data_IF_792365890621
#
_entry.id   IF_792365890621
#
_cell.length_a   1.000
_cell.length_b   1.000
_cell.length_c   1.000
_cell.angle_alpha   90.00
_cell.angle_beta   90.00
_cell.angle_gamma   90.00
#
_symmetry.space_group_name_H-M   'P 1'
#
loop_
_entity.id
_entity.type
_entity.pdbx_description
1 polymer ?
#
# COMPACT_ATOMS: atom_id res chain seq x y z
N UNK A 1 3.77 58.64 2.21
CA UNK A 1 4.21 56.96 2.17
C UNK A 1 3.33 56.67 1.10
N UNK A 2 3.01 56.98 -0.25
CA UNK A 2 2.16 56.62 -1.11
C UNK A 2 2.19 56.08 -2.27
N UNK A 3 3.45 55.41 -2.69
CA UNK A 3 4.02 54.88 -4.21
C UNK A 3 4.66 53.42 -3.19
N UNK A 4 4.67 52.06 -3.00
CA UNK A 4 5.82 51.19 -3.76
C UNK A 4 4.96 49.93 -2.91
N UNK A 5 3.52 49.91 -2.77
CA UNK A 5 2.43 48.66 -1.94
C UNK A 5 2.75 48.17 -3.36
N UNK A 6 2.39 48.64 -4.78
CA UNK A 6 2.21 48.07 -5.83
C UNK A 6 3.37 46.92 -6.44
N UNK A 7 4.63 47.44 -5.94
CA UNK A 7 5.58 46.86 -6.77
C UNK A 7 6.35 45.70 -5.32
N UNK A 8 5.95 45.81 -3.81
CA UNK A 8 5.86 44.65 -3.29
C UNK A 8 5.17 44.11 -3.68
N UNK A 9 3.99 43.93 -3.32
CA UNK A 9 3.07 43.12 -3.50
C UNK A 9 3.30 41.97 -5.17
N UNK A 10 3.49 42.64 -6.15
CA UNK A 10 3.86 42.11 -7.27
C UNK A 10 5.90 41.27 -7.29
N UNK A 11 6.76 41.88 -6.37
CA UNK A 11 7.50 40.95 -6.09
C UNK A 11 7.08 39.35 -5.17
N UNK A 12 6.32 39.80 -4.44
CA UNK A 12 5.72 38.80 -3.21
C UNK A 12 5.12 38.05 -3.94
N UNK A 13 3.79 38.07 -4.72
CA UNK A 13 3.41 37.08 -5.77
C UNK A 13 3.83 36.42 -6.64
N UNK A 14 5.44 37.07 -7.07
CA UNK A 14 6.59 36.23 -8.43
C UNK A 14 7.02 35.46 -6.89
N UNK A 15 7.44 35.90 -6.05
CA UNK A 15 8.14 34.88 -5.14
C UNK A 15 7.39 33.71 -4.75
N UNK A 16 5.85 34.08 -4.16
CA UNK A 16 5.01 32.86 -3.88
C UNK A 16 4.50 32.02 -4.72
N UNK A 17 4.77 32.29 -6.74
CA UNK A 17 4.29 31.22 -7.26
C UNK A 17 5.39 30.62 -7.34
N UNK A 18 7.21 31.20 -7.37
CA UNK A 18 8.29 30.79 -7.58
C UNK A 18 8.39 29.52 -6.39
N UNK A 19 8.10 30.21 -4.94
CA UNK A 19 8.30 29.18 -3.55
C UNK A 19 7.32 28.12 -3.96
N UNK A 20 6.03 28.31 -3.99
CA UNK A 20 4.68 27.36 -4.00
C UNK A 20 4.64 26.86 -5.45
N UNK A 21 4.85 27.45 -6.54
CA UNK A 21 5.14 26.44 -7.87
C UNK A 21 6.07 25.67 -8.23
N UNK A 22 6.89 26.46 -7.55
CA UNK A 22 8.20 25.22 -7.78
C UNK A 22 8.56 24.38 -7.08
N UNK A 23 8.08 24.00 -5.61
CA UNK A 23 7.78 22.90 -4.85
C UNK A 23 6.68 21.93 -5.42
N UNK A 24 5.12 22.91 -6.01
CA UNK A 24 4.05 22.28 -6.64
C UNK A 24 4.62 21.10 -7.99
N UNK A 25 5.46 21.59 -9.15
CA UNK A 25 5.98 21.00 -10.04
C UNK A 25 7.09 20.15 -9.60
N UNK A 26 8.13 20.37 -8.62
CA UNK A 26 8.92 19.08 -8.24
C UNK A 26 8.08 17.91 -7.81
N UNK A 27 7.27 18.44 -6.78
CA UNK A 27 6.34 17.42 -6.16
C UNK A 27 5.83 16.61 -7.67
N UNK A 28 5.17 17.08 -8.47
CA UNK A 28 4.30 16.36 -9.34
C UNK A 28 5.36 15.56 -10.38
N UNK A 29 6.57 16.70 -10.88
CA UNK A 29 7.44 15.57 -11.89
C UNK A 29 8.11 14.62 -11.41
N UNK A 30 9.01 14.75 -10.11
CA UNK A 30 10.45 14.30 -9.76
C UNK A 30 9.78 12.96 -9.03
N UNK A 31 8.86 13.24 -8.29
CA UNK A 31 8.07 11.79 -7.38
C UNK A 31 6.87 11.58 -7.90
N UNK A 32 5.90 12.32 -7.77
CA UNK A 32 4.60 11.41 -7.79
C UNK A 32 4.28 10.65 -9.46
N UNK A 33 4.76 11.50 -10.85
CA UNK A 33 5.11 10.85 -12.26
C UNK A 33 5.76 9.61 -12.00
N UNK A 34 6.64 9.61 -11.91
CA UNK A 34 7.72 8.54 -11.98
C UNK A 34 7.56 7.62 -11.38
N UNK A 35 6.88 7.68 -9.98
CA UNK A 35 6.74 6.67 -8.70
C UNK A 35 5.60 6.35 -9.27
N UNK A 36 4.38 6.56 -9.83
CA UNK A 36 2.58 6.35 -10.40
C UNK A 36 3.56 5.33 -11.88
N UNK A 37 4.29 6.15 -12.24
CA UNK A 37 4.43 5.24 -13.90
C UNK A 37 5.11 3.87 -13.24
N UNK A 38 5.92 3.68 -12.19
CA UNK A 38 6.77 2.64 -11.61
C UNK A 38 5.05 1.53 -11.41
N UNK A 39 4.95 1.67 -10.50
CA UNK A 39 3.28 1.00 -9.90
C UNK A 39 2.34 0.73 -11.23
N UNK A 40 1.99 1.29 -11.85
CA UNK A 40 1.14 0.87 -13.00
C UNK A 40 1.76 0.20 -14.09
N UNK A 41 3.14 0.29 -13.90
CA UNK A 41 3.71 -1.11 -14.93
C UNK A 41 4.01 -2.35 -14.77
N UNK A 42 3.24 -2.66 -13.33
CA UNK A 42 3.42 -3.75 -12.71
C UNK A 42 2.16 -4.34 -13.14
N UNK A 43 2.48 -5.91 -13.75
CA UNK A 43 0.95 -6.57 -13.86
C UNK A 43 -0.03 -6.55 -12.88
N UNK A 44 -1.20 -6.59 -13.20
CA UNK A 44 -2.18 -6.53 -12.65
C UNK A 44 -2.59 -4.73 -11.40
N UNK A 45 -1.62 -4.31 -12.30
CA UNK A 45 -2.24 -3.13 -11.16
C UNK A 45 -3.17 -2.20 -12.54
N UNK A 46 -4.81 -2.06 -11.67
CA UNK A 46 -5.46 -1.38 -12.85
C UNK A 46 -5.30 0.15 -12.71
N UNK A 47 -5.57 0.40 -10.76
CA UNK A 47 -5.69 1.69 -10.47
C UNK A 47 -5.04 2.10 -9.17
N UNK A 48 -4.22 3.63 -9.69
CA UNK A 48 -3.46 3.62 -8.51
C UNK A 48 -3.55 5.42 -7.80
N UNK A 49 -3.93 5.39 -6.71
CA UNK A 49 -4.19 6.92 -5.78
C UNK A 49 -2.94 6.78 -5.19
N UNK A 50 -2.28 8.21 -4.85
CA UNK A 50 -1.34 8.53 -4.22
C UNK A 50 -1.46 10.12 -3.07
N UNK A 51 -0.82 9.28 -1.83
CA UNK A 51 -1.54 10.56 -1.26
C UNK A 51 0.49 10.39 -0.29
N UNK A 52 0.76 11.92 -0.94
CA UNK A 52 2.48 11.51 -0.29
C UNK A 52 2.25 13.48 0.94
N UNK A 53 3.05 12.59 1.75
CA UNK A 53 3.21 13.32 2.87
C UNK A 53 4.52 13.83 2.88
N UNK A 54 5.50 14.57 4.12
CA UNK A 54 6.60 14.94 4.57
C UNK A 54 7.07 13.64 5.02
N UNK A 55 6.42 12.71 5.36
CA UNK A 55 6.99 11.65 5.98
C UNK A 55 6.74 10.11 5.34
N UNK A 56 5.32 10.35 4.46
CA UNK A 56 4.88 9.12 4.38
C UNK A 56 4.56 8.86 2.64
N UNK A 57 4.94 8.03 2.24
CA UNK A 57 3.95 8.08 0.59
C UNK A 57 2.83 6.62 0.74
N UNK A 58 2.03 7.26 0.95
CA UNK A 58 0.25 6.33 0.94
C UNK A 58 0.11 6.07 -0.87
N UNK A 59 0.04 4.83 -0.72
CA UNK A 59 -0.97 4.25 -2.18
C UNK A 59 -1.84 3.35 -1.44
N UNK A 60 -2.75 3.86 -2.58
CA UNK A 60 -4.24 3.44 -2.67
C UNK A 60 -4.21 2.33 -3.77
N UNK A 61 -3.93 1.14 -3.94
CA UNK A 61 -4.12 0.47 -5.33
C UNK A 61 -5.33 -0.19 -5.27
N UNK A 62 -5.98 -0.42 -6.28
CA UNK A 62 -6.64 -1.40 -7.18
C UNK A 62 -6.14 -2.41 -7.92
N UNK A 63 -6.70 -3.57 -7.64
CA UNK A 63 -5.75 -4.43 -8.14
C UNK A 63 -6.52 -5.81 -9.18
N UNK A 64 -6.29 -6.42 -10.46
CA UNK A 64 -6.85 -7.16 -11.17
C UNK A 64 -7.42 -8.46 -10.06
N UNK A 65 -7.75 -9.11 -10.27
CA UNK A 65 -7.70 -10.58 -9.58
C UNK A 65 -6.58 -11.73 -9.44
N UNK A 66 -5.75 -12.03 -8.58
CA UNK A 66 -4.81 -12.99 -8.65
C UNK A 66 -4.01 -12.02 -8.90
N UNK A 67 -3.47 -10.99 -8.66
CA UNK A 67 -1.95 -10.08 -8.72
C UNK A 67 -0.99 -10.52 -7.50
N UNK A 68 -0.13 -11.04 -8.14
CA UNK A 68 1.14 -11.06 -7.36
C UNK A 68 1.23 -9.45 -5.92
N UNK A 69 0.70 -9.34 -5.10
CA UNK A 69 0.75 -8.13 -4.37
C UNK A 69 2.42 -8.53 -3.84
N UNK A 70 3.25 -9.65 -3.15
CA UNK A 70 4.21 -9.68 -2.79
C UNK A 70 5.19 -9.36 -3.97
N UNK A 71 5.23 -9.67 -5.07
CA UNK A 71 5.77 -9.60 -6.24
C UNK A 71 5.82 -7.59 -6.19
N UNK A 72 4.30 -6.97 -5.92
CA UNK A 72 4.31 -5.67 -6.57
C UNK A 72 5.00 -4.93 -5.63
N UNK A 73 4.94 -5.09 -4.20
CA UNK A 73 5.53 -4.82 -2.59
C UNK A 73 7.23 -4.44 -3.27
N UNK A 74 7.91 -5.87 -3.44
CA UNK A 74 9.52 -5.85 -3.93
C UNK A 74 9.66 -5.12 -5.07
N UNK A 75 9.13 -4.94 -6.10
CA UNK A 75 8.98 -4.45 -6.95
C UNK A 75 9.40 -2.67 -6.66
N UNK A 76 8.50 -2.87 -6.32
CA UNK A 76 8.11 -1.12 -5.67
C UNK A 76 9.24 -0.56 -4.42
N UNK A 77 9.71 -1.61 -3.64
CA UNK A 77 11.00 -1.30 -2.73
C UNK A 77 12.30 -1.38 -3.30
N UNK A 78 12.30 -2.31 -4.00
CA UNK A 78 14.07 -2.08 -5.12
C UNK A 78 14.23 -1.37 -6.09
N UNK A 79 12.83 -1.01 -6.82
CA UNK A 79 12.97 0.81 -7.79
C UNK A 79 12.85 1.84 -7.21
N UNK A 80 11.61 1.72 -6.21
CA UNK A 80 11.05 3.08 -6.00
C UNK A 80 11.92 3.30 -4.52
N UNK A 81 12.78 2.55 -3.82
CA UNK A 81 13.33 2.97 -2.45
C UNK A 81 14.29 4.49 -3.11
N UNK A 82 14.24 4.49 -4.56
CA UNK A 82 15.36 6.19 -4.76
C UNK A 82 14.17 7.13 -4.31
N UNK A 83 13.35 7.06 -4.87
CA UNK A 83 12.18 7.80 -5.04
C UNK A 83 11.49 8.21 -4.07
N UNK A 84 10.70 7.03 -3.01
CA UNK A 84 10.37 7.38 -1.75
C UNK A 84 11.43 8.09 -0.84
N UNK A 85 13.23 8.11 -0.58
CA UNK A 85 13.34 8.75 0.09
C UNK A 85 13.69 8.34 1.55
N UNK A 86 13.68 9.34 1.83
CA UNK A 86 13.14 8.87 3.86
C UNK A 86 11.89 8.32 4.50
N UNK A 87 11.17 8.31 3.73
CA UNK A 87 9.32 8.20 3.48
C UNK A 87 9.24 6.98 3.66
N UNK A 88 8.28 6.84 4.72
CA UNK A 88 7.79 5.15 4.89
C UNK A 88 6.59 5.20 3.84
N UNK A 89 6.57 3.87 3.18
CA UNK A 89 5.53 3.46 2.38
C UNK A 89 4.64 2.75 3.34
N UNK A 90 3.08 3.64 2.66
CA UNK A 90 1.79 2.52 3.12
C UNK A 90 1.03 2.40 2.19
N UNK A 91 0.92 1.54 2.02
CA UNK A 91 -0.13 0.44 1.17
C UNK A 91 -1.54 0.10 1.66
N UNK A 92 -2.61 0.34 0.77
CA UNK A 92 -3.90 0.58 1.12
C UNK A 92 -4.35 -0.02 -0.45
N UNK A 93 -4.95 -1.72 -0.33
CA UNK A 93 -5.46 -2.11 -1.24
C UNK A 93 -6.71 -2.69 -1.29
N UNK A 94 -7.27 -1.85 -2.29
CA UNK A 94 -9.18 -1.86 -2.49
C UNK A 94 -9.50 -3.97 -3.03
N UNK A 95 -10.10 -4.40 -1.87
CA UNK A 95 -10.49 -5.44 -2.35
C UNK A 95 -11.53 -5.65 -3.55
N UNK A 96 -11.08 -6.62 -4.14
CA UNK A 96 -13.07 -6.90 -4.65
C UNK A 96 -12.91 -8.35 -4.41
N UNK A 97 -13.84 -8.08 -2.99
CA UNK A 97 -13.85 -9.47 -2.36
C UNK A 97 -15.37 -9.92 -2.22
N UNK A 98 -15.99 -10.99 -2.47
CA UNK A 98 -17.34 -11.65 -2.04
C UNK A 98 -17.60 -12.02 -0.83
N UNK A 99 -18.68 -11.87 -0.23
CA UNK A 99 -19.37 -12.34 0.49
C UNK A 99 -18.29 -14.00 0.92
N UNK A 100 -18.62 -14.77 -0.18
CA UNK A 100 -17.75 -16.13 -0.09
C UNK A 100 -16.45 -16.04 0.15
N UNK A 101 -15.57 -15.55 -0.17
CA UNK A 101 -14.29 -15.61 -0.26
C UNK A 101 -14.26 -14.56 0.97
N UNK A 102 -14.62 -13.79 1.71
CA UNK A 102 -14.34 -13.26 3.41
C UNK A 102 -14.96 -14.18 4.75
N UNK A 103 -15.87 -15.75 3.76
CA UNK A 103 -16.47 -16.25 5.00
C UNK A 103 -14.97 -17.74 4.87
N UNK A 104 -14.63 -17.58 3.60
CA UNK A 104 -13.23 -18.86 3.29
C UNK A 104 -12.58 -18.03 3.92
N UNK A 105 -12.06 -16.87 4.24
CA UNK A 105 -10.90 -16.26 5.18
C UNK A 105 -10.82 -16.16 6.47
N UNK A 106 -12.15 -15.90 6.75
CA UNK A 106 -12.60 -16.02 8.03
C UNK A 106 -12.34 -17.53 8.80
N UNK A 107 -12.30 -18.71 7.94
CA UNK A 107 -11.54 -20.24 8.25
C UNK A 107 -10.20 -20.10 8.57
N UNK A 108 -9.44 -19.32 7.48
CA UNK A 108 -8.41 -19.51 8.05
C UNK A 108 -7.48 -18.09 8.93
N UNK A 109 -8.50 -17.29 9.35
CA UNK A 109 -8.10 -15.96 10.48
C UNK A 109 -7.60 -16.53 11.37
N UNK A 110 -8.36 -17.42 12.31
CA UNK A 110 -7.66 -17.93 13.30
C UNK A 110 -6.58 -18.66 13.34
N UNK A 111 -5.99 -19.43 13.09
CA UNK A 111 -4.51 -20.24 12.44
C UNK A 111 -3.62 -19.06 11.50
N UNK A 112 -3.76 -18.24 11.15
CA UNK A 112 -3.11 -17.32 10.61
C UNK A 112 -2.64 -16.39 11.72
N UNK A 113 -3.45 -15.86 12.32
CA UNK A 113 -3.40 -15.07 13.51
C UNK A 113 -2.65 -15.79 14.65
N UNK A 114 -2.71 -16.91 15.04
CA UNK A 114 -1.68 -17.63 15.62
C UNK A 114 -0.40 -17.81 15.46
N UNK A 115 -0.36 -17.71 14.02
CA UNK A 115 1.26 -17.90 12.98
C UNK A 115 2.04 -17.04 13.00
N UNK A 116 1.07 -15.70 13.19
CA UNK A 116 1.64 -14.27 12.85
C UNK A 116 2.23 -14.45 14.50
N UNK A 117 1.10 -14.11 15.92
CA UNK A 117 1.42 -14.44 16.53
C UNK A 117 3.08 -14.66 17.42
N UNK A 118 3.53 -16.03 17.35
CA UNK A 118 4.12 -17.18 17.42
C UNK A 118 5.25 -16.98 16.10
N UNK A 119 5.25 -16.05 14.81
CA UNK A 119 6.06 -16.38 14.46
C UNK A 119 6.76 -17.39 13.25
N UNK A 120 5.77 -18.37 13.22
CA UNK A 120 5.53 -19.02 12.32
C UNK A 120 4.99 -19.09 10.78
N UNK A 121 5.59 -18.20 10.36
CA UNK A 121 5.22 -17.75 8.95
C UNK A 121 4.94 -18.72 8.24
N UNK A 122 5.56 -19.82 8.11
CA UNK A 122 5.43 -21.19 7.07
C UNK A 122 4.16 -21.86 7.34
N UNK A 123 3.51 -21.50 8.67
CA UNK A 123 2.29 -22.38 9.15
C UNK A 123 0.72 -21.40 8.16
N UNK A 124 1.34 -20.08 8.05
CA UNK A 124 0.78 -19.02 6.80
C UNK A 124 -0.16 -19.92 5.58
N UNK A 125 1.16 -20.35 5.41
CA UNK A 125 1.32 -21.05 3.77
C UNK A 125 0.92 -22.35 4.06
N UNK A 126 0.84 -22.91 5.22
CA UNK A 126 -0.08 -24.23 5.31
C UNK A 126 -0.97 -24.39 5.16
N UNK A 127 -1.75 -23.30 6.48
CA UNK A 127 -3.11 -23.26 6.73
C UNK A 127 -3.80 -22.85 5.13
N UNK A 128 -3.35 -22.07 4.25
CA UNK A 128 -3.56 -21.52 3.11
C UNK A 128 -3.59 -23.08 1.83
N UNK A 129 -2.64 -23.52 1.98
CA UNK A 129 -2.81 -24.84 1.11
C UNK A 129 -4.33 -25.98 1.73
N UNK A 130 -4.07 -25.79 3.03
CA UNK A 130 -5.44 -26.46 3.63
C UNK A 130 -6.66 -26.08 2.92
N UNK A 131 -6.58 -24.57 3.03
CA UNK A 131 -7.70 -24.38 2.40
C UNK A 131 -8.70 -24.30 0.86
N UNK A 132 -7.41 -24.28 0.35
CA UNK A 132 -6.95 -24.60 -1.33
C UNK A 132 -8.03 -26.45 -1.61
N UNK A 133 -7.31 -26.87 -0.36
CA UNK A 133 -7.98 -28.12 -0.90
C UNK A 133 -9.21 -28.29 -0.68
N UNK A 134 -9.97 -27.71 0.27
CA UNK A 134 -11.39 -27.53 0.84
C UNK A 134 -12.32 -26.96 0.09
N UNK A 135 -11.49 -26.35 -1.20
CA UNK A 135 -12.55 -24.88 -2.03
C UNK A 135 -12.01 -25.48 -3.12
N UNK A 136 -12.91 -26.02 -3.95
CA UNK A 136 -12.61 -26.29 -5.67
C UNK A 136 -12.07 -25.05 -6.31
N UNK A 137 -11.47 -24.73 -6.98
CA UNK A 137 -10.81 -23.55 -7.71
C UNK A 137 -10.59 -21.92 -7.32
N UNK A 138 -10.77 -22.21 -5.65
CA UNK A 138 -10.01 -21.30 -4.73
C UNK A 138 -8.43 -21.31 -5.21
N UNK A 139 -7.58 -20.11 -5.11
CA UNK A 139 -6.15 -19.78 -5.40
C UNK A 139 -5.92 -19.21 -4.19
N UNK A 140 -5.07 -19.33 -3.25
CA UNK A 140 -4.18 -18.77 -2.23
C UNK A 140 -2.80 -18.86 -2.18
N UNK A 141 -2.16 -17.73 -2.06
CA UNK A 141 -0.72 -17.47 -1.94
C UNK A 141 -0.14 -16.53 -0.72
N UNK A 142 0.57 -17.01 0.11
CA UNK A 142 1.40 -16.10 0.94
C UNK A 142 2.53 -15.91 0.72
N UNK A 143 3.11 -14.18 0.79
CA UNK A 143 4.13 -13.70 0.57
C UNK A 143 4.81 -12.97 1.61
N UNK A 144 6.00 -12.85 2.01
CA UNK A 144 6.30 -11.70 2.88
C UNK A 144 7.97 -10.73 2.97
N UNK A 145 7.43 -9.82 3.51
CA UNK A 145 8.92 -8.71 3.89
C UNK A 145 9.31 -8.80 4.50
N UNK A 146 10.45 -8.10 5.15
CA UNK A 146 10.76 -7.62 6.18
C UNK A 146 9.50 -6.87 7.41
N UNK A 147 8.41 -6.12 7.01
CA UNK A 147 7.60 -5.65 7.79
C UNK A 147 6.04 -5.89 7.79
N UNK A 148 6.26 -6.75 6.57
CA UNK A 148 4.31 -7.25 6.44
C UNK A 148 4.58 -8.77 5.56
N UNK A 149 3.57 -9.71 6.08
CA UNK A 149 3.08 -10.80 5.60
C UNK A 149 2.17 -10.57 4.41
N UNK A 150 1.59 -10.51 3.40
CA UNK A 150 0.73 -10.97 2.30
C UNK A 150 0.02 -11.76 1.81
N UNK A 151 -1.13 -11.65 2.14
CA UNK A 151 -2.37 -12.79 1.69
C UNK A 151 -2.85 -12.38 0.52
N UNK A 152 -3.00 -13.49 -0.12
CA UNK A 152 -3.93 -13.05 -1.67
C UNK A 152 -4.66 -14.77 -1.77
N UNK A 153 -5.90 -14.49 -1.79
CA UNK A 153 -7.30 -15.27 -2.11
C UNK A 153 -7.92 -15.05 -3.79
N UNK A 154 -8.02 -15.60 -4.12
CA UNK A 154 -8.02 -15.51 -5.76
C UNK A 154 -9.78 -16.47 -5.76
N UNK A 155 -10.62 -16.33 -6.08
CA UNK A 155 -11.92 -16.87 -6.74
C UNK A 155 -12.41 -16.61 -8.00
N UNK A 156 -12.34 -17.32 -9.04
CA UNK A 156 -12.88 -16.74 -10.53
C UNK A 156 -12.11 -15.17 -10.56
N UNK A 157 -13.07 -14.68 -10.79
CA UNK A 157 -12.93 -12.64 -11.11
C UNK A 157 -13.00 -12.01 -9.50
N UNK A 158 -12.93 -12.61 -8.55
CA UNK A 158 -13.11 -11.80 -7.31
C UNK A 158 -11.75 -12.09 -6.13
N UNK A 159 -11.37 -11.40 -5.71
CA UNK A 159 -9.59 -11.37 -5.13
C UNK A 159 -9.75 -10.77 -3.76
N UNK A 160 -9.38 -10.91 -2.72
CA UNK A 160 -9.19 -10.25 -1.30
C UNK A 160 -7.56 -10.57 -1.03
N UNK A 161 -7.01 -9.47 -1.03
CA UNK A 161 -6.00 -9.00 -0.76
C UNK A 161 -5.98 -8.73 1.25
N UNK A 162 -4.96 -9.28 2.05
CA UNK A 162 -4.75 -8.78 3.34
C UNK A 162 -3.31 -8.49 3.55
N UNK A 163 -3.07 -7.22 4.24
CA UNK A 163 -1.69 -7.02 4.74
C UNK A 163 -1.67 -7.49 5.96
N UNK A 164 -0.64 -8.45 6.83
CA UNK A 164 -0.43 -8.67 8.13
C UNK A 164 1.48 -8.54 8.47
N UNK A 165 0.78 -6.91 9.63
CA UNK A 165 2.09 -6.39 10.06
C UNK A 165 2.93 -7.15 10.92
N UNK A 166 3.94 -8.15 10.94
CA UNK A 166 4.53 -8.62 11.01
C UNK A 166 5.41 -8.17 12.83
N UNK A 167 5.60 -6.42 13.14
CA UNK A 167 5.19 -6.15 14.22
C UNK A 167 4.02 -5.81 14.32
N UNK A 168 3.40 -6.39 15.53
CA UNK A 168 2.12 -5.68 15.82
C UNK A 168 2.25 -4.44 16.59
N UNK A 169 1.35 -3.37 15.57
CA UNK A 169 1.34 -2.22 16.09
C UNK A 169 0.75 -1.85 17.91
N UNK A 170 1.98 -1.47 18.79
CA UNK A 170 1.49 -1.73 19.97
C UNK A 170 0.33 -1.13 20.14
N UNK A 171 -0.54 -1.72 20.51
CA UNK A 171 -2.30 -0.98 20.72
C UNK A 171 -2.02 -0.16 21.88
N UNK A 172 -2.04 1.16 21.28
CA UNK A 172 -2.09 2.50 22.37
C UNK A 172 -2.89 2.13 23.33
N UNK A 173 -2.40 2.52 24.87
CA UNK A 173 -3.02 2.75 25.47
C UNK A 173 -4.06 3.32 25.76
N UNK A 174 -5.33 3.40 25.69
CA UNK A 174 -6.54 4.65 25.40
C UNK A 174 -6.01 5.61 26.87
N UNK A 175 -5.63 6.70 26.68
CA UNK A 175 -5.76 7.22 27.62
C UNK A 175 -7.42 7.41 28.16
N UNK A 176 -7.02 7.38 29.28
CA UNK A 176 -8.74 7.94 29.91
C UNK A 176 -9.66 6.79 30.24
N UNK A 177 -9.40 5.95 31.44
CA UNK A 177 -10.36 5.84 32.41
C UNK A 177 -10.93 6.38 33.07
#
# INVERSE_FOLDING_TARGET
>A
MKLRIGQTVAIAAVSAVLLFGGWFAYRQWAIEAPFQKLVKQYEGVDHVQFNITPKEVGLKLDLAAGTDMGGLVRHIEKDGKKLLGNRNLKLEVTDHSTPDLDKIWSEALFSVAQAMENKQYTEIQHTLDQLVQQHDALQATADMDNENVYVTLTYGTASKYVILPRIPQKMGVWPNA
#
